data_IF_577031198665
#
_entry.id   IF_577031198665
#
_cell.length_a   1.000
_cell.length_b   1.000
_cell.length_c   1.000
_cell.angle_alpha   90.00
_cell.angle_beta   90.00
_cell.angle_gamma   90.00
#
_symmetry.space_group_name_H-M   'P 1'
#
loop_
_entity.id
_entity.type
_entity.pdbx_description
1 polymer ?
#
# COMPACT_ATOMS: atom_id res chain seq x y z
N UNK A 1 -2.11 -1.07 -12.03
CA UNK A 1 -3.50 -1.24 -10.91
C UNK A 1 -2.38 -1.98 -9.67
N UNK A 2 -2.60 -1.55 -8.12
CA UNK A 2 -2.13 -1.85 -6.98
C UNK A 2 -2.23 -3.39 -6.56
N UNK A 3 -1.64 -4.37 -5.97
CA UNK A 3 -1.80 -5.56 -5.14
C UNK A 3 -1.11 -5.79 -4.30
N UNK A 4 -1.91 -5.43 -3.66
CA UNK A 4 -1.20 -6.49 -1.43
C UNK A 4 -1.60 -7.53 -1.52
N UNK A 5 0.02 -8.46 -1.61
CA UNK A 5 0.29 -9.46 -0.91
C UNK A 5 -0.39 -9.82 0.69
N UNK A 6 -1.28 -10.85 0.68
CA UNK A 6 -1.60 -10.90 2.18
C UNK A 6 -0.54 -11.89 3.09
N UNK A 7 0.11 -12.54 2.62
CA UNK A 7 1.16 -13.44 3.14
C UNK A 7 2.36 -12.60 3.59
N UNK A 8 2.54 -11.50 3.21
CA UNK A 8 3.69 -10.79 3.41
C UNK A 8 3.60 -9.41 3.74
N UNK A 9 2.38 -8.72 3.08
CA UNK A 9 2.05 -7.15 3.47
C UNK A 9 2.87 -6.24 2.27
N UNK A 10 3.54 -6.75 1.64
CA UNK A 10 3.80 -6.33 0.56
C UNK A 10 2.71 -5.86 -0.92
N UNK A 11 2.92 -4.45 -0.85
CA UNK A 11 2.00 -3.77 -1.81
C UNK A 11 3.03 -3.51 -3.23
N UNK A 12 2.48 -3.61 -4.69
CA UNK A 12 3.38 -3.42 -5.53
C UNK A 12 2.23 -2.91 -6.88
N UNK A 13 2.65 -2.34 -7.66
CA UNK A 13 2.59 -1.60 -8.94
C UNK A 13 2.43 -2.76 -9.72
N UNK A 14 1.09 -3.35 -10.71
CA UNK A 14 1.19 -4.47 -11.53
C UNK A 14 0.64 -3.73 -13.07
N UNK A 15 1.23 -3.23 -13.63
CA UNK A 15 1.33 -2.80 -15.33
C UNK A 15 0.62 -4.09 -16.44
N UNK A 16 1.12 -5.13 -16.12
CA UNK A 16 0.92 -6.02 -16.94
C UNK A 16 -0.38 -6.87 -16.66
N UNK A 17 -1.23 -7.10 -18.17
CA UNK A 17 -2.63 -7.55 -18.04
C UNK A 17 -3.11 -8.72 -17.43
N UNK A 18 -1.56 -9.73 -18.20
CA UNK A 18 -1.72 -11.41 -17.75
C UNK A 18 -1.51 -11.79 -16.33
N UNK A 19 -0.78 -11.12 -15.68
CA UNK A 19 -0.39 -10.73 -13.87
C UNK A 19 -1.40 -10.32 -13.46
N UNK A 20 -2.17 -9.29 -13.89
CA UNK A 20 -3.48 -8.78 -13.10
C UNK A 20 -4.36 -9.68 -13.13
N UNK A 21 -4.69 -10.87 -14.30
CA UNK A 21 -5.95 -11.48 -14.21
C UNK A 21 -5.51 -13.00 -13.28
N UNK A 22 -4.10 -12.60 -12.85
CA UNK A 22 -3.37 -14.38 -12.21
C UNK A 22 -3.73 -13.88 -11.20
N UNK A 23 -3.48 -12.74 -10.47
CA UNK A 23 -3.64 -12.25 -9.02
C UNK A 23 -4.80 -11.93 -9.12
N UNK A 24 -5.70 -11.60 -9.82
CA UNK A 24 -7.32 -11.39 -9.29
C UNK A 24 -7.87 -12.90 -8.77
N UNK A 25 -7.55 -13.79 -9.81
CA UNK A 25 -8.11 -15.05 -9.17
C UNK A 25 -7.11 -15.57 -8.22
N UNK A 26 -6.05 -15.15 -7.29
CA UNK A 26 -5.63 -15.86 -6.09
C UNK A 26 -5.79 -14.96 -5.23
N UNK A 27 -6.83 -15.63 -3.90
CA UNK A 27 -6.66 -15.60 -2.78
C UNK A 27 -5.62 -14.72 -1.62
N UNK A 28 -4.76 -14.99 -2.38
CA UNK A 28 -3.40 -14.51 -1.30
C UNK A 28 -2.97 -13.11 -1.98
N UNK A 29 -3.81 -12.38 -2.76
CA UNK A 29 -3.77 -10.97 -3.28
C UNK A 29 -4.74 -10.28 -3.33
N UNK A 30 -4.62 -8.52 -2.79
CA UNK A 30 -6.22 -8.44 -2.91
C UNK A 30 -5.38 -6.76 -4.03
N UNK A 31 -6.77 -6.69 -4.80
CA UNK A 31 -6.20 -5.38 -5.80
C UNK A 31 -6.70 -4.09 -4.61
N UNK A 32 -6.13 -3.56 -4.38
CA UNK A 32 -5.95 -2.15 -3.35
C UNK A 32 -5.96 -1.01 -4.11
N UNK A 33 -6.24 0.09 -3.98
CA UNK A 33 -5.91 1.28 -4.87
C UNK A 33 -4.81 1.88 -4.40
N UNK A 34 -4.30 2.78 -5.57
CA UNK A 34 -2.79 3.14 -5.29
C UNK A 34 -2.51 3.64 -4.13
N UNK A 35 -1.72 3.52 -3.31
CA UNK A 35 -0.70 3.85 -2.14
C UNK A 35 -0.67 5.58 -2.42
N UNK A 36 -1.94 6.23 -2.59
CA UNK A 36 -2.01 7.62 -2.19
C UNK A 36 -1.02 7.87 -1.22
N UNK A 37 0.06 8.50 -1.28
CA UNK A 37 1.07 8.68 -0.17
C UNK A 37 0.14 8.76 1.25
N UNK A 38 0.10 7.75 1.86
CA UNK A 38 -0.10 8.24 3.28
C UNK A 38 0.85 9.58 3.97
N UNK A 39 1.20 10.59 3.50
CA UNK A 39 2.01 11.59 3.94
C UNK A 39 1.61 11.28 5.19
N UNK A 40 2.89 10.58 6.23
CA UNK A 40 3.01 10.59 7.35
C UNK A 40 2.58 12.18 7.77
N UNK A 41 1.37 13.10 7.76
CA UNK A 41 1.20 14.37 7.96
C UNK A 41 1.45 14.26 9.49
N UNK A 42 2.59 14.77 9.97
CA UNK A 42 3.77 14.83 10.89
C UNK A 42 2.74 14.75 12.47
N UNK A 43 2.86 14.29 13.08
CA UNK A 43 2.08 14.28 14.55
C UNK A 43 3.92 14.53 15.01
N UNK A 44 4.43 15.72 14.18
CA UNK A 44 5.35 16.60 15.06
C UNK A 44 4.57 16.98 16.51
N UNK A 45 5.14 15.89 17.77
CA UNK A 45 4.03 16.17 18.91
C UNK A 45 5.63 17.42 19.09
N UNK A 46 5.27 18.69 19.03
CA UNK A 46 6.61 19.40 19.53
C UNK A 46 5.80 20.01 20.68
N UNK A 47 5.53 19.58 21.74
CA UNK A 47 5.51 19.80 22.75
C UNK A 47 6.73 19.07 23.66
N UNK A 48 8.00 19.68 24.50
CA UNK A 48 8.05 20.63 25.24
C UNK A 48 9.39 21.12 24.91
N UNK A 49 9.68 22.60 24.56
CA UNK A 49 10.70 22.90 24.88
C UNK A 49 10.30 24.81 25.43
N UNK A 50 9.51 25.08 26.50
CA UNK A 50 9.24 26.37 27.26
C UNK A 50 10.05 26.70 28.59
N UNK A 51 11.24 26.83 28.73
CA UNK A 51 11.47 28.05 29.34
C UNK A 51 12.43 27.86 30.92
#
# INVERSE_FOLDING_TARGET
MWFLNKETGLKWEVVDQELMLRLQANVNYEQVDDPKQETKQAKRNEKEVTT
#
